data_IF_145711534528
#
_entry.id   IF_145711534528
#
_cell.length_a   1.000
_cell.length_b   1.000
_cell.length_c   1.000
_cell.angle_alpha   90.00
_cell.angle_beta   90.00
_cell.angle_gamma   90.00
#
_symmetry.space_group_name_H-M   'P 1'
#
loop_
_entity.id
_entity.type
_entity.pdbx_description
1 polymer ?
#
# COMPACT_ATOMS: atom_id res chain seq x y z
N UNK A 1 12.36 -16.68 7.61
CA UNK A 1 12.86 -17.12 6.42
C UNK A 1 13.42 -15.56 5.84
N UNK A 2 14.78 -14.76 5.70
CA UNK A 2 14.25 -13.44 5.49
C UNK A 2 14.21 -13.34 4.58
N UNK A 3 14.01 -12.24 3.58
CA UNK A 3 13.59 -11.87 2.80
C UNK A 3 15.25 -11.02 2.44
N UNK A 4 16.02 -11.38 1.39
CA UNK A 4 16.83 -11.46 0.79
C UNK A 4 16.98 -9.81 0.12
N UNK A 5 17.92 -8.74 0.86
CA UNK A 5 17.72 -7.53 0.28
C UNK A 5 18.20 -7.87 -0.69
N UNK A 6 17.41 -7.30 -2.11
CA UNK A 6 17.56 -7.45 -3.70
C UNK A 6 17.83 -5.70 -3.99
N UNK A 7 18.90 -5.30 -5.15
CA UNK A 7 18.34 -3.96 -5.55
C UNK A 7 17.36 -3.65 -6.18
N UNK A 8 16.41 -4.30 -6.75
CA UNK A 8 15.16 -4.19 -7.03
C UNK A 8 14.14 -3.82 -5.49
N UNK A 9 14.34 -4.41 -4.31
CA UNK A 9 13.83 -3.59 -3.17
C UNK A 9 14.08 -2.07 -2.73
N UNK A 10 16.16 -2.35 -2.62
CA UNK A 10 16.20 -0.78 -2.71
C UNK A 10 15.94 0.36 -3.93
N UNK A 11 15.58 0.06 -4.85
CA UNK A 11 15.15 0.58 -5.90
C UNK A 11 14.06 1.17 -5.68
N UNK A 12 12.56 0.68 -4.98
CA UNK A 12 11.52 0.99 -4.88
C UNK A 12 11.86 2.38 -4.07
N UNK A 13 12.45 2.06 -2.55
CA UNK A 13 13.03 2.95 -1.54
C UNK A 13 13.40 4.65 -2.42
N UNK A 14 14.47 4.34 -3.55
CA UNK A 14 14.85 5.34 -3.96
C UNK A 14 14.13 6.07 -5.24
N UNK A 15 13.42 5.33 -5.71
CA UNK A 15 12.27 5.48 -6.76
C UNK A 15 10.99 6.96 -5.76
N UNK A 16 10.94 6.02 -4.76
CA UNK A 16 9.88 6.81 -3.49
C UNK A 16 10.56 8.43 -3.21
N UNK A 17 11.58 7.96 -2.51
CA UNK A 17 12.33 9.36 -2.11
C UNK A 17 12.57 10.35 -3.42
N UNK A 18 13.03 9.92 -4.25
CA UNK A 18 12.96 10.91 -5.66
C UNK A 18 11.99 11.93 -6.05
N UNK A 19 10.31 11.15 -6.08
CA UNK A 19 9.21 11.70 -6.00
C UNK A 19 9.28 12.55 -4.97
N UNK A 20 8.85 12.06 -3.60
CA UNK A 20 8.93 12.74 -2.86
C UNK A 20 9.83 14.33 -2.49
N UNK A 21 10.95 13.96 -2.74
CA UNK A 21 12.11 15.39 -3.17
C UNK A 21 11.89 16.30 -3.84
N UNK A 22 11.26 15.77 -5.38
CA UNK A 22 10.90 16.57 -6.08
C UNK A 22 9.51 17.24 -5.54
N UNK A 23 8.19 16.40 -4.86
CA UNK A 23 7.41 17.30 -5.03
C UNK A 23 7.49 17.93 -3.80
N UNK A 24 8.05 18.25 -2.64
CA UNK A 24 8.46 18.41 -1.38
C UNK A 24 9.84 20.29 -2.09
N UNK A 25 10.36 19.60 -2.92
CA UNK A 25 11.01 21.23 -3.56
C UNK A 25 10.16 21.98 -4.32
N UNK A 26 9.26 21.89 -5.08
CA UNK A 26 8.19 22.39 -5.92
C UNK A 26 7.03 22.73 -5.30
N UNK A 27 6.67 22.06 -4.09
CA UNK A 27 5.68 22.27 -3.15
C UNK A 27 6.17 23.93 -2.39
N UNK A 28 7.88 23.89 -1.80
CA UNK A 28 8.27 24.69 -1.16
C UNK A 28 8.63 25.80 -2.23
N UNK A 29 8.98 25.76 -3.37
CA UNK A 29 9.16 26.69 -3.95
C UNK A 29 8.46 27.80 -4.99
N UNK A 30 7.05 26.74 -5.22
CA UNK A 30 5.96 27.68 -6.17
C UNK A 30 4.98 27.66 -5.84
N UNK A 31 4.42 27.09 -4.35
CA UNK A 31 3.66 26.85 -3.57
C UNK A 31 2.85 25.62 -3.95
N UNK A 32 1.87 25.31 -2.93
CA UNK A 32 0.87 23.89 -2.87
C UNK A 32 0.40 23.77 -4.41
N UNK A 33 0.13 22.95 -5.02
CA UNK A 33 -0.84 22.82 -6.57
C UNK A 33 -1.12 21.44 -6.65
N UNK A 34 -2.23 20.98 -7.23
CA UNK A 34 -2.68 19.73 -7.76
C UNK A 34 -1.90 18.87 -8.10
N UNK A 35 -1.25 19.27 -9.17
CA UNK A 35 -0.27 18.59 -9.22
C UNK A 35 1.32 18.11 -8.14
N UNK A 36 1.74 19.01 -7.52
CA UNK A 36 2.26 18.44 -6.82
C UNK A 36 1.90 17.51 -5.37
N UNK A 37 0.60 17.83 -5.22
CA UNK A 37 -0.05 17.07 -4.40
C UNK A 37 -0.81 15.38 -5.14
N UNK A 38 -0.59 15.05 -6.38
CA UNK A 38 -0.45 14.26 -7.20
C UNK A 38 0.48 13.74 -7.18
N UNK A 39 1.79 14.36 -7.44
CA UNK A 39 3.29 13.58 -7.54
C UNK A 39 3.48 13.18 -5.52
N UNK A 40 3.08 14.32 -4.81
CA UNK A 40 3.16 13.16 -3.20
C UNK A 40 2.21 12.10 -3.20
N UNK A 41 1.33 12.11 -3.24
CA UNK A 41 0.47 10.82 -3.05
C UNK A 41 0.89 9.92 -3.43
N UNK A 42 1.16 9.83 -5.06
CA UNK A 42 2.10 8.68 -5.37
C UNK A 42 3.79 8.32 -4.89
N UNK A 43 4.24 9.08 -4.18
CA UNK A 43 5.54 9.07 -3.77
C UNK A 43 4.71 8.01 -2.00
N UNK A 44 4.13 8.67 -1.81
CA UNK A 44 3.52 7.83 -0.35
C UNK A 44 2.97 6.63 -0.59
N UNK A 45 2.61 6.11 -2.10
CA UNK A 45 1.89 4.49 -2.62
C UNK A 45 3.12 4.15 -2.27
N UNK A 46 4.32 4.27 -2.85
CA UNK A 46 5.46 3.66 -3.67
C UNK A 46 6.46 3.77 -2.36
N UNK A 47 6.20 4.09 -0.90
CA UNK A 47 7.66 4.24 0.31
C UNK A 47 6.80 3.54 1.11
N UNK A 48 5.22 3.65 1.08
CA UNK A 48 4.24 2.31 1.79
C UNK A 48 5.08 0.60 0.79
N UNK A 49 5.32 0.79 -0.11
CA UNK A 49 5.18 -0.40 -0.85
C UNK A 49 7.14 -0.99 -0.49
N UNK A 50 7.89 0.27 -0.42
CA UNK A 50 9.15 0.24 -0.16
C UNK A 50 9.18 -0.37 1.65
N UNK A 51 8.42 0.20 2.09
CA UNK A 51 8.52 -0.14 3.57
C UNK A 51 8.22 -2.09 3.74
N UNK A 52 6.63 -2.06 2.83
CA UNK A 52 6.79 -3.45 3.08
C UNK A 52 7.59 -4.32 2.34
N UNK A 53 8.59 -4.07 1.38
CA UNK A 53 9.55 -4.63 1.02
C UNK A 53 10.51 -5.10 1.95
N UNK A 54 10.68 -3.88 2.33
CA UNK A 54 12.28 -3.96 3.17
C UNK A 54 12.17 -4.01 4.91
N UNK A 55 11.08 -4.68 4.95
CA UNK A 55 10.38 -4.80 6.44
C UNK A 55 11.81 -5.74 7.46
N UNK A 56 12.28 -6.21 6.90
CA UNK A 56 13.32 -7.31 7.59
C UNK A 56 14.62 -6.85 7.47
N UNK A 57 15.15 -5.77 6.56
CA UNK A 57 16.24 -5.26 6.07
C UNK A 57 16.66 -3.73 6.91
N UNK A 58 17.73 -3.80 7.45
CA UNK A 58 18.49 -2.56 7.93
C UNK A 58 17.14 -1.04 7.53
N UNK A 59 17.09 -1.19 6.35
CA UNK A 59 16.59 0.11 5.52
C UNK A 59 15.31 0.22 5.84
N UNK A 60 14.39 -0.24 6.71
CA UNK A 60 12.85 -0.77 6.91
C UNK A 60 12.90 0.78 7.88
N UNK A 61 13.87 1.33 8.42
CA UNK A 61 13.34 2.18 9.62
C UNK A 61 13.78 3.75 8.64
N UNK A 62 14.62 3.74 7.51
CA UNK A 62 14.88 4.59 6.43
C UNK A 62 13.54 5.44 5.73
N UNK A 63 12.93 3.78 5.15
CA UNK A 63 11.45 3.59 4.61
C UNK A 63 10.18 4.45 5.31
N UNK A 64 10.61 3.68 6.68
CA UNK A 64 9.36 4.16 7.54
C UNK A 64 9.61 6.27 7.78
N UNK A 65 10.53 6.35 8.24
CA UNK A 65 10.79 7.60 8.78
C UNK A 65 10.60 8.72 7.12
N UNK A 66 10.86 8.44 5.83
CA UNK A 66 11.12 9.44 4.71
C UNK A 66 8.76 9.35 4.45
N UNK A 67 8.39 8.32 4.51
CA UNK A 67 7.25 7.70 4.84
C UNK A 67 6.07 8.38 5.41
N UNK A 68 6.52 8.90 6.77
CA UNK A 68 6.20 9.89 8.10
C UNK A 68 6.18 11.26 7.37
N UNK A 69 7.36 11.42 7.37
CA UNK A 69 7.81 13.15 6.52
C UNK A 69 6.77 13.45 5.21
N UNK A 70 6.42 12.77 4.33
CA UNK A 70 5.82 12.67 2.92
C UNK A 70 4.41 12.44 3.37
N UNK A 71 4.02 11.74 4.82
CA UNK A 71 3.06 11.67 5.26
C UNK A 71 2.40 13.66 6.11
N UNK A 72 3.42 13.79 6.54
CA UNK A 72 3.64 15.15 7.44
C UNK A 72 2.97 16.25 6.47
N UNK A 73 4.40 16.41 5.39
CA UNK A 73 3.97 17.09 4.23
C UNK A 73 2.67 17.27 3.65
N UNK A 74 2.17 16.24 3.57
CA UNK A 74 0.45 16.01 2.45
C UNK A 74 -0.43 16.41 3.60
N UNK A 75 -0.29 16.15 4.62
CA UNK A 75 -1.02 16.84 6.14
C UNK A 75 -1.06 18.43 5.88
N UNK A 76 0.33 18.66 6.14
CA UNK A 76 0.17 20.81 6.21
C UNK A 76 0.30 20.98 5.31
N UNK A 77 0.51 20.77 3.61
CA UNK A 77 0.52 21.39 2.49
C UNK A 77 -0.96 21.18 1.57
N UNK A 78 -1.61 20.12 2.11
CA UNK A 78 -2.29 19.96 1.72
C UNK A 78 -3.74 18.95 2.23
N UNK A 79 -4.36 20.09 3.15
CA UNK A 79 -5.29 19.83 4.38
C UNK A 79 -6.50 19.13 3.72
N UNK A 80 -7.09 19.49 2.83
CA UNK A 80 -7.95 19.23 2.26
C UNK A 80 -8.10 17.17 1.58
N UNK A 81 -7.03 16.75 1.45
CA UNK A 81 -6.38 15.66 0.44
C UNK A 81 -6.42 14.72 1.74
N UNK A 82 -5.97 14.85 3.10
CA UNK A 82 -6.25 14.28 3.88
C UNK A 82 -7.25 13.47 5.06
N UNK A 83 -8.62 13.17 4.06
CA UNK A 83 -9.78 12.07 5.06
C UNK A 83 -10.31 11.28 4.78
N UNK A 84 -11.31 10.24 5.86
CA UNK A 84 -11.50 9.65 5.67
C UNK A 84 -12.62 9.76 4.80
N UNK A 85 -12.77 9.05 3.59
CA UNK A 85 -14.14 8.43 2.64
C UNK A 85 -15.31 7.76 3.34
N UNK A 86 -16.38 8.26 2.75
CA UNK A 86 -17.53 8.18 3.75
C UNK A 86 -18.41 7.69 2.12
N UNK A 87 -18.60 6.35 2.24
CA UNK A 87 -19.25 5.55 1.14
C UNK A 87 -20.19 4.38 2.00
N UNK A 88 -21.36 3.66 1.28
CA UNK A 88 -21.98 2.53 1.83
C UNK A 88 -22.44 2.66 3.39
N UNK A 89 -22.59 3.95 3.94
CA UNK A 89 -22.99 4.09 4.92
C UNK A 89 -21.95 3.84 6.16
N UNK A 90 -20.29 3.80 6.01
CA UNK A 90 -19.52 3.54 6.71
C UNK A 90 -17.70 4.84 5.98
N UNK A 91 -17.07 5.21 7.46
CA UNK A 91 -15.91 5.64 6.74
C UNK A 91 -14.75 4.78 6.80
N UNK A 92 -13.98 4.94 5.65
CA UNK A 92 -12.48 4.09 5.04
C UNK A 92 -11.51 5.12 5.25
N UNK A 93 -10.61 4.41 5.48
CA UNK A 93 -9.21 4.97 5.69
C UNK A 93 -8.31 4.28 4.49
N UNK A 94 -7.92 4.83 3.47
CA UNK A 94 -6.90 4.39 2.25
C UNK A 94 -5.82 5.30 2.94
N UNK A 95 -5.29 5.82 3.16
CA UNK A 95 -4.02 6.77 3.36
C UNK A 95 -2.95 5.80 3.67
N UNK A 96 -1.44 6.03 3.18
CA UNK A 96 -0.65 4.55 2.83
C UNK A 96 0.27 4.72 4.20
N UNK A 97 0.33 5.72 4.56
CA UNK A 97 1.20 5.98 5.94
C UNK A 97 0.26 5.36 6.94
N UNK A 98 -1.37 5.70 7.13
CA UNK A 98 -1.32 5.03 8.13
C UNK A 98 -2.07 3.58 7.98
N UNK A 99 -2.06 2.92 6.94
CA UNK A 99 -2.36 1.84 6.78
C UNK A 99 -0.46 1.08 6.77
N UNK A 100 0.66 1.70 6.51
CA UNK A 100 1.84 1.42 6.70
C UNK A 100 1.96 0.99 8.14
N UNK A 101 1.68 1.51 9.17
CA UNK A 101 1.45 1.52 10.83
C UNK A 101 0.74 0.27 11.10
N UNK A 102 -0.47 -0.69 10.40
CA UNK A 102 -0.99 -1.51 11.05
C UNK A 102 -0.53 -3.09 11.30
N UNK A 103 0.57 -3.26 9.29
CA UNK A 103 1.30 -3.96 9.46
C UNK A 103 0.43 -5.39 9.47
N UNK A 104 -0.78 -5.21 9.26
CA UNK A 104 -2.43 -6.82 8.84
C UNK A 104 -1.32 -6.77 6.79
N UNK A 105 -1.85 -8.14 7.08
CA UNK A 105 -2.28 -8.29 5.65
C UNK A 105 -2.54 -9.97 5.51
N UNK A 106 -3.10 -9.98 3.90
CA UNK A 106 -4.07 -11.23 4.06
C UNK A 106 -3.22 -12.17 3.24
N UNK A 107 -3.17 -13.56 3.67
CA UNK A 107 -2.82 -14.75 2.88
C UNK A 107 -4.03 -15.29 2.02
N UNK A 108 -4.19 -15.62 1.22
CA UNK A 108 -4.92 -16.84 0.90
C UNK A 108 -4.70 -18.19 0.20
N UNK A 109 -5.19 -19.25 0.28
CA UNK A 109 -4.90 -20.33 0.44
C UNK A 109 -5.98 -20.56 -0.69
N UNK A 110 -5.07 -21.24 -1.83
CA UNK A 110 -5.72 -21.13 -3.43
C UNK A 110 -5.58 -21.81 -3.78
N UNK A 111 -6.42 -22.76 -4.43
CA UNK A 111 -6.85 -24.34 -5.25
C UNK A 111 -6.33 -24.34 -6.88
N UNK A 112 -5.83 -23.74 -7.33
CA UNK A 112 -5.63 -23.97 -9.10
C UNK A 112 -6.18 -24.92 -9.25
N UNK A 113 -7.40 -24.76 -10.13
CA UNK A 113 -8.48 -26.07 -10.88
C UNK A 113 -7.84 -26.22 -12.51
N UNK A 114 -7.54 -25.16 -12.96
CA UNK A 114 -7.47 -24.95 -14.55
C UNK A 114 -6.82 -23.43 -14.63
N UNK A 115 -5.68 -23.51 -15.25
CA UNK A 115 -4.84 -22.94 -15.80
C UNK A 115 -4.35 -22.90 -17.29
N UNK A 116 -4.00 -21.99 -17.64
CA UNK A 116 -3.59 -22.13 -19.37
C UNK A 116 -2.58 -21.30 -19.71
N UNK A 117 -1.36 -21.68 -20.54
CA UNK A 117 -0.30 -20.84 -20.97
C UNK A 117 -0.67 -19.54 -21.49
N UNK A 118 -0.37 -18.28 -21.42
CA UNK A 118 -1.18 -16.79 -21.90
C UNK A 118 -0.95 -16.83 -23.60
N UNK A 119 0.21 -17.49 -23.85
CA UNK A 119 0.42 -17.49 -25.40
C UNK A 119 -0.04 -18.38 -26.39
N UNK A 120 0.21 -19.59 -25.72
CA UNK A 120 -1.05 -20.59 -26.56
C UNK A 120 -2.33 -21.47 -26.27
N UNK A 121 -2.34 -20.92 -25.29
CA UNK A 121 -4.09 -21.26 -24.23
C UNK A 121 -4.06 -22.76 -23.71
N UNK A 122 -2.67 -23.42 -24.30
CA UNK A 122 -2.60 -25.17 -23.83
C UNK A 122 -2.15 -25.55 -22.65
N UNK A 123 -2.00 -25.83 -21.80
CA UNK A 123 -1.53 -26.45 -20.58
C UNK A 123 0.13 -26.24 -20.41
N UNK A 124 -0.42 -24.92 -19.90
CA UNK A 124 1.18 -24.88 -19.25
C UNK A 124 2.59 -25.90 -18.43
N UNK A 125 1.83 -26.58 -18.04
CA UNK A 125 3.06 -27.83 -17.83
C UNK A 125 3.41 -28.96 -18.59
N UNK A 126 3.04 -28.43 -20.15
CA UNK A 126 3.14 -29.37 -21.22
C UNK A 126 3.57 -28.69 -22.19
N UNK A 127 3.22 -27.44 -22.40
CA UNK A 127 3.49 -26.52 -23.49
C UNK A 127 5.03 -26.00 -23.25
N UNK A 128 5.60 -25.74 -24.92
CA UNK A 128 7.29 -25.35 -24.81
C UNK A 128 7.57 -23.71 -24.76
N UNK A 129 6.40 -23.16 -23.86
CA UNK A 129 6.69 -21.30 -23.38
C UNK A 129 7.25 -21.63 -22.77
N UNK A 130 8.27 -21.12 -22.10
CA UNK A 130 8.81 -20.23 -20.80
C UNK A 130 8.34 -19.37 -20.70
N UNK A 131 7.77 -18.93 -18.91
CA UNK A 131 7.07 -17.89 -18.35
C UNK A 131 8.47 -16.83 -18.06
N UNK A 132 8.05 -15.58 -18.35
CA UNK A 132 8.67 -14.64 -18.57
C UNK A 132 9.59 -13.88 -20.14
N UNK A 133 8.93 -15.37 -21.28
CA UNK A 133 9.50 -14.49 -22.40
C UNK A 133 8.68 -14.16 -23.26
N UNK A 134 9.34 -13.54 -24.18
CA UNK A 134 8.68 -12.88 -25.17
C UNK A 134 8.29 -14.02 -26.09
N UNK A 135 7.21 -13.83 -26.63
CA UNK A 135 6.59 -14.36 -28.23
C UNK A 135 5.55 -13.67 -28.51
N UNK A 136 5.91 -13.12 -29.83
CA UNK A 136 4.85 -12.10 -30.62
C UNK A 136 4.68 -10.75 -30.23
N UNK A 137 5.19 -10.43 -29.26
CA UNK A 137 5.12 -9.27 -28.46
C UNK A 137 4.57 -9.85 -27.15
N UNK A 138 3.87 -10.65 -26.80
CA UNK A 138 3.50 -11.12 -25.56
C UNK A 138 4.33 -11.70 -24.49
N UNK A 139 4.94 -11.26 -23.21
CA UNK A 139 4.74 -12.24 -22.27
C UNK A 139 4.68 -13.60 -21.87
N UNK A 140 5.11 -14.43 -22.25
CA UNK A 140 4.53 -15.81 -21.31
C UNK A 140 4.25 -16.25 -20.05
N UNK A 141 3.09 -16.44 -19.75
CA UNK A 141 2.74 -16.13 -17.96
C UNK A 141 1.85 -17.57 -18.33
N UNK A 142 1.53 -18.27 -16.44
CA UNK A 142 0.32 -18.52 -16.22
C UNK A 142 -0.91 -18.28 -16.07
N UNK A 143 -1.76 -18.22 -16.94
CA UNK A 143 -3.17 -17.69 -17.14
C UNK A 143 -4.71 -18.37 -15.86
N UNK A 144 -4.05 -18.47 -14.72
CA UNK A 144 -5.49 -18.84 -13.99
C UNK A 144 -6.71 -18.88 -14.45
N UNK A 145 -7.65 -19.73 -14.86
CA UNK A 145 -8.78 -19.52 -15.55
C UNK A 145 -10.07 -19.91 -14.35
N UNK A 146 -9.50 -21.12 -13.37
CA UNK A 146 -10.15 -21.85 -12.40
C UNK A 146 -9.11 -21.90 -10.96
N UNK A 147 -9.69 -21.35 -10.07
CA UNK A 147 -9.52 -21.12 -8.78
C UNK A 147 -10.53 -21.55 -7.82
N UNK A 148 -10.39 -22.32 -6.73
CA UNK A 148 -11.04 -22.14 -4.89
C UNK A 148 -9.89 -21.49 -4.39
N UNK A 149 -10.64 -20.50 -3.55
CA UNK A 149 -10.00 -19.94 -2.16
C UNK A 149 -10.71 -21.16 -1.48
N UNK A 150 -9.99 -21.66 -0.66
CA UNK A 150 -10.04 -22.20 0.40
C UNK A 150 -9.40 -21.94 2.07
N UNK A 151 -9.00 -20.84 2.02
CA UNK A 151 -8.98 -20.22 2.97
C UNK A 151 -8.31 -18.67 3.20
N UNK A 152 -8.41 -18.02 3.82
CA UNK A 152 -8.04 -16.33 4.19
C UNK A 152 -7.64 -16.32 5.52
N UNK A 153 -6.16 -16.50 5.85
CA UNK A 153 -5.63 -16.04 6.67
C UNK A 153 -5.17 -14.40 7.45
N UNK A 154 -5.26 -13.84 8.09
CA UNK A 154 -4.70 -12.46 8.85
C UNK A 154 -3.15 -12.62 9.31
N UNK A 155 -2.71 -12.58 8.52
CA UNK A 155 -1.28 -12.41 8.86
C UNK A 155 0.09 -11.23 9.12
N UNK A 156 0.92 -11.27 9.71
CA UNK A 156 2.00 -9.86 9.93
C UNK A 156 2.75 -9.77 8.88
N UNK A 157 2.86 -11.15 8.04
CA UNK A 157 4.30 -11.19 7.09
C UNK A 157 3.63 -12.18 6.14
N UNK A 158 3.15 -11.46 4.74
CA UNK A 158 3.03 -12.56 3.38
C UNK A 158 4.15 -12.27 2.92
N UNK A 159 4.03 -13.67 1.89
CA UNK A 159 4.58 -14.07 1.04
C UNK A 159 5.01 -13.02 -0.23
N UNK A 160 3.76 -12.04 0.06
CA UNK A 160 4.15 -11.26 -1.68
C UNK A 160 4.10 -9.71 -0.26
N UNK A 161 4.95 -9.11 -0.37
CA UNK A 161 4.79 -7.95 0.29
C UNK A 161 3.70 -6.84 0.48
N UNK A 162 3.52 -6.53 -0.86
CA UNK A 162 2.29 -5.47 -0.75
C UNK A 162 1.16 -6.29 -0.92
N UNK A 163 0.97 -7.37 -0.44
CA UNK A 163 -0.31 -8.09 -0.08
C UNK A 163 -0.99 -7.71 0.98
N UNK A 164 -0.77 -6.32 1.36
CA UNK A 164 -1.42 -5.31 2.56
C UNK A 164 -2.69 -4.91 2.65
N UNK A 165 -3.29 -5.22 3.74
CA UNK A 165 -4.92 -4.35 3.49
C UNK A 165 -4.76 -2.80 2.63
N UNK A 166 -5.59 -2.49 1.69
CA UNK A 166 -5.99 -1.03 1.36
C UNK A 166 -6.54 -0.27 1.67
N UNK A 167 -7.44 -0.79 2.49
CA UNK A 167 -8.25 0.47 2.89
C UNK A 167 -8.42 -0.26 4.40
N UNK A 168 -8.82 0.43 5.49
CA UNK A 168 -9.76 -0.28 6.82
C UNK A 168 -10.90 0.51 6.36
N UNK A 169 -12.15 -0.37 7.29
CA UNK A 169 -13.38 0.74 7.69
C UNK A 169 -13.58 0.96 9.22
N UNK A 170 -12.88 2.39 8.74
CA UNK A 170 -13.36 2.73 10.72
C UNK A 170 -15.01 3.09 11.17
N UNK A 171 -15.02 2.07 12.03
CA UNK A 171 -16.52 1.67 12.67
C UNK A 171 -17.34 3.50 13.08
N UNK A 172 -18.10 3.76 12.52
CA UNK A 172 -18.81 5.06 12.58
C UNK A 172 -18.85 5.72 14.21
N UNK A 173 -19.27 4.47 15.28
CA UNK A 173 -19.06 4.81 16.44
C UNK A 173 -18.30 5.65 17.57
N UNK A 174 -17.25 5.11 16.44
CA UNK A 174 -15.18 5.24 17.15
C UNK A 174 -15.43 6.87 16.66
N UNK A 175 -15.89 7.13 15.82
CA UNK A 175 -15.22 8.80 14.62
C UNK A 175 -16.80 9.19 16.05
N UNK A 176 -17.85 8.69 16.11
CA UNK A 176 -18.37 9.63 16.63
C UNK A 176 -18.02 9.81 18.00
N UNK A 177 -17.79 9.10 18.56
CA UNK A 177 -17.12 9.52 19.81
C UNK A 177 -15.69 10.50 20.06
N UNK A 178 -15.29 10.33 18.54
CA UNK A 178 -14.12 11.39 18.85
C UNK A 178 -14.11 13.03 18.11
N UNK A 179 -15.27 13.08 17.25
CA UNK A 179 -15.83 14.08 17.43
C UNK A 179 -17.09 15.00 18.22
N UNK A 180 -17.63 14.06 19.02
CA UNK A 180 -18.85 14.22 20.13
C UNK A 180 -19.98 14.68 19.03
N UNK A 181 -21.09 15.95 19.77
CA UNK A 181 -22.22 16.03 19.46
C UNK A 181 -22.15 16.20 17.94
N UNK A 182 -21.50 17.18 17.27
CA UNK A 182 -21.43 17.64 15.92
C UNK A 182 -21.23 16.68 15.09
N UNK A 183 -21.19 15.33 15.42
CA UNK A 183 -21.26 14.16 14.31
C UNK A 183 -22.38 14.03 13.90
N UNK A 184 -22.05 13.77 12.25
CA UNK A 184 -23.50 13.61 11.64
C UNK A 184 -22.68 12.45 10.39
N UNK A 185 -23.11 11.31 10.50
CA UNK A 185 -23.26 10.31 9.16
C UNK A 185 -22.68 11.13 7.64
N UNK A 186 -21.92 11.24 7.14
CA UNK A 186 -21.47 11.68 5.95
C UNK A 186 -21.02 13.28 6.08
N UNK A 187 -20.56 13.56 7.30
CA UNK A 187 -19.47 14.90 7.38
C UNK A 187 -17.88 14.27 6.93
N UNK A 188 -17.18 15.82 6.13
CA UNK A 188 -15.82 15.51 5.79
C UNK A 188 -15.49 15.27 7.31
N UNK A 189 -14.75 13.95 7.52
CA UNK A 189 -13.29 13.78 8.82
C UNK A 189 -11.82 13.89 7.54
N UNK A 190 -11.40 14.62 8.58
CA UNK A 190 -9.85 15.19 8.05
C UNK A 190 -9.19 14.21 9.28
N UNK A 191 -8.22 13.69 9.09
CA UNK A 191 -7.33 12.64 9.59
C UNK A 191 -6.23 13.72 9.88
N UNK A 192 -5.76 14.06 11.73
CA UNK A 192 -3.87 14.30 11.63
C UNK A 192 -3.01 13.69 12.39
N UNK A 193 -3.33 12.02 11.85
CA UNK A 193 -2.05 11.35 12.49
C UNK A 193 -0.98 11.82 12.34
N UNK A 194 -0.31 12.10 11.09
CA UNK A 194 0.77 12.29 10.79
C UNK A 194 1.15 13.67 11.12
N UNK A 195 0.32 14.30 12.09
CA UNK A 195 0.37 15.99 12.88
C UNK A 195 1.22 15.29 14.63
N UNK A 196 0.87 14.40 14.36
CA UNK A 196 1.27 13.87 16.11
C UNK A 196 2.58 12.58 16.19
N UNK A 197 2.78 12.78 17.15
CA UNK A 197 4.10 11.79 17.77
C UNK A 197 3.87 10.33 17.13
N UNK A 198 4.48 9.94 16.82
CA UNK A 198 4.37 8.17 15.96
C UNK A 198 4.64 7.49 17.02
N UNK A 199 3.65 6.53 17.16
CA UNK A 199 3.50 5.13 18.13
C UNK A 199 4.25 3.94 17.31
N UNK A 200 5.01 4.13 15.98
CA UNK A 200 5.41 3.29 15.78
C UNK A 200 5.17 1.93 14.62
N UNK A 201 5.17 0.97 14.62
CA UNK A 201 4.10 -0.03 13.74
C UNK A 201 3.35 -1.03 14.48
N UNK A 202 1.86 -1.26 14.47
CA UNK A 202 1.50 -2.19 15.12
C UNK A 202 2.10 -3.72 14.67
N UNK A 203 2.12 -4.24 15.53
CA UNK A 203 3.02 -5.80 15.14
C UNK A 203 1.88 -6.82 15.50
N UNK A 204 0.41 -6.80 15.64
CA UNK A 204 -0.50 -7.54 15.99
C UNK A 204 -0.66 -9.28 15.91
N UNK A 205 0.07 -9.04 14.79
CA UNK A 205 0.05 -10.27 13.97
C UNK A 205 0.79 -10.73 14.01
N UNK A 206 2.37 -10.88 14.53
CA UNK A 206 3.34 -11.27 14.50
C UNK A 206 3.43 -12.31 15.35
N UNK A 207 3.87 -13.26 15.11
CA UNK A 207 4.29 -14.80 16.25
C UNK A 207 5.62 -14.36 17.15
#
# INVERSE_FOLDING_TARGET
MGITMTRENEGILESGEATYREAREETISRGPSPETEMKLRRSLAVLRSAMDHLEDTPLFEEAHRVLDEAGELARTAYPDGCHLEYRDNGYFHGCPVALAHSRVALSPELLVREAECSVCHGDPRTCDHIPGEIYNGQVCHRRITRVDILDIMLVGRPATPDARIQEISIPTPEIARSIGEKFKPGIPVLCDRCLKPCSGVARNFED
#
